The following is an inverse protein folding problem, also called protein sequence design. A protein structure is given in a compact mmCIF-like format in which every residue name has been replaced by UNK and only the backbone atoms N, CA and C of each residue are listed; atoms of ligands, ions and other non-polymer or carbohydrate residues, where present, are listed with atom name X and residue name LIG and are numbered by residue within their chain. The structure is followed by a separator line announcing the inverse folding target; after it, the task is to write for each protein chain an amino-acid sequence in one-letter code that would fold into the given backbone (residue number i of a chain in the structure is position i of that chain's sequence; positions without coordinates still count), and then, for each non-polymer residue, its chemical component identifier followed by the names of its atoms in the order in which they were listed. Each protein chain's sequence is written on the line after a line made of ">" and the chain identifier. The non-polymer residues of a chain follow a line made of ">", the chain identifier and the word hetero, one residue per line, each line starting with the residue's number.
data_IF_327014777850
#
_entry.id   IF_327014777850
#
_cell.length_a   1.000
_cell.length_b   1.000
_cell.length_c   1.000
_cell.angle_alpha   90.00
_cell.angle_beta   90.00
_cell.angle_gamma   90.00
#
_symmetry.space_group_name_H-M   'P 1'
#
loop_
_entity.id
_entity.type
_entity.pdbx_description
1 polymer ?
#
# COMPACT_ATOMS: atom_id res chain seq x y z
N UNK A 1 -15.14 27.51 -12.83
CA UNK A 1 -13.97 28.17 -13.74
C UNK A 1 -14.45 26.97 -15.01
N UNK A 2 -15.60 27.60 -15.97
CA UNK A 2 -15.77 26.99 -17.06
C UNK A 2 -14.60 28.08 -18.08
N UNK A 3 -13.25 27.40 -18.41
CA UNK A 3 -12.33 27.50 -19.29
C UNK A 3 -12.34 26.52 -20.70
N UNK A 4 -13.56 25.60 -20.64
CA UNK A 4 -13.77 24.53 -21.51
C UNK A 4 -14.83 24.56 -22.49
N UNK A 5 -15.08 25.70 -23.53
CA UNK A 5 -15.85 26.01 -24.08
C UNK A 5 -15.43 26.20 -25.52
N UNK A 6 -13.93 26.45 -25.69
CA UNK A 6 -13.45 27.00 -26.99
C UNK A 6 -12.03 25.57 -27.77
N UNK A 7 -12.16 24.92 -28.17
CA UNK A 7 -11.53 24.03 -28.68
C UNK A 7 -10.11 24.31 -28.71
N UNK A 8 -9.28 24.48 -28.09
CA UNK A 8 -7.91 24.96 -28.52
C UNK A 8 -6.75 24.49 -29.22
N UNK A 9 -7.35 23.09 -29.89
CA UNK A 9 -7.08 23.07 -31.18
C UNK A 9 -7.26 23.57 -32.58
N UNK A 10 -8.05 24.39 -32.34
CA UNK A 10 -8.48 25.28 -33.77
C UNK A 10 -6.88 25.96 -33.88
N UNK A 11 -6.79 26.15 -35.13
CA UNK A 11 -5.89 27.10 -35.49
C UNK A 11 -4.25 26.49 -35.76
N UNK A 12 -4.17 25.77 -34.99
CA UNK A 12 -3.01 24.51 -34.62
C UNK A 12 -2.69 23.44 -35.91
N UNK A 13 -1.24 23.95 -36.96
CA UNK A 13 -0.85 23.32 -37.79
C UNK A 13 -1.39 21.54 -37.37
N UNK A 14 -1.35 21.00 -38.60
CA UNK A 14 -1.57 19.49 -38.70
C UNK A 14 -0.59 18.58 -38.11
N UNK A 15 1.10 18.92 -38.30
CA UNK A 15 2.04 18.70 -37.47
C UNK A 15 1.96 18.84 -36.08
N UNK A 16 1.21 19.69 -35.58
CA UNK A 16 1.34 20.07 -33.90
C UNK A 16 0.14 19.62 -33.04
N UNK A 17 -1.03 19.03 -33.99
CA UNK A 17 -2.24 17.99 -33.74
C UNK A 17 -1.62 16.94 -33.48
N UNK A 18 -0.80 16.47 -34.91
CA UNK A 18 -0.51 14.99 -34.54
C UNK A 18 0.53 14.62 -33.33
N UNK A 19 1.29 15.70 -33.35
CA UNK A 19 2.14 15.80 -31.72
C UNK A 19 1.23 15.67 -30.45
N UNK A 20 0.06 16.51 -30.66
CA UNK A 20 -0.29 16.62 -29.05
C UNK A 20 -1.36 15.21 -29.14
N UNK A 21 -1.35 14.42 -30.36
CA UNK A 21 -2.38 12.96 -30.58
C UNK A 21 -1.39 12.10 -29.64
N UNK A 22 -0.18 11.84 -30.16
CA UNK A 22 0.89 10.77 -29.57
C UNK A 22 1.00 11.52 -28.12
N UNK A 23 1.46 12.12 -27.58
CA UNK A 23 1.39 12.80 -26.36
C UNK A 23 0.70 12.86 -25.67
N UNK A 24 -0.78 13.04 -25.76
CA UNK A 24 -1.92 12.06 -25.11
C UNK A 24 -2.49 10.33 -25.12
N UNK A 25 -1.85 10.06 -26.20
CA UNK A 25 -1.54 8.46 -26.41
C UNK A 25 -0.25 7.94 -25.39
N UNK A 26 0.73 8.71 -24.87
CA UNK A 26 1.98 9.03 -24.52
C UNK A 26 1.57 8.40 -22.46
N UNK A 27 0.60 9.98 -22.67
CA UNK A 27 0.36 10.29 -21.22
C UNK A 27 -0.78 8.78 -20.53
N UNK A 28 -1.72 8.94 -21.40
CA UNK A 28 -2.82 7.36 -21.36
C UNK A 28 -1.46 6.14 -20.58
N UNK A 29 -0.80 5.84 -21.62
CA UNK A 29 -0.09 4.43 -21.31
C UNK A 29 0.80 4.85 -20.27
N UNK A 30 1.01 5.86 -19.86
CA UNK A 30 2.14 6.23 -18.51
C UNK A 30 1.12 6.31 -17.02
N UNK A 31 0.32 6.79 -17.41
CA UNK A 31 -1.04 6.82 -16.42
C UNK A 31 -1.45 5.44 -16.45
N UNK A 32 -1.70 4.49 -17.21
CA UNK A 32 -2.18 2.93 -16.81
C UNK A 32 -0.90 2.58 -16.11
N UNK A 33 0.75 3.07 -16.56
CA UNK A 33 1.49 2.00 -16.17
C UNK A 33 1.66 2.64 -14.58
N UNK A 34 1.09 3.96 -14.31
CA UNK A 34 1.83 4.57 -12.98
C UNK A 34 0.18 4.15 -11.95
N UNK A 35 -1.14 3.49 -12.72
CA UNK A 35 -1.47 2.96 -11.54
C UNK A 35 -1.36 1.67 -11.34
N UNK A 36 -0.79 0.91 -12.44
CA UNK A 36 -0.61 -0.28 -12.26
C UNK A 36 0.71 -0.70 -11.17
N UNK A 37 1.64 0.14 -10.99
CA UNK A 37 2.67 0.04 -10.08
C UNK A 37 1.95 0.70 -8.54
N UNK A 38 0.99 1.61 -8.92
CA UNK A 38 0.34 1.94 -7.16
C UNK A 38 -0.32 1.05 -6.57
N UNK A 39 -0.86 0.03 -7.57
CA UNK A 39 -1.91 -1.16 -6.86
C UNK A 39 -0.38 -1.97 -6.66
N UNK A 40 0.64 -2.33 -7.12
CA UNK A 40 1.60 -3.28 -6.39
C UNK A 40 2.22 -2.63 -5.29
N UNK A 41 2.46 -1.49 -5.20
CA UNK A 41 2.68 -0.85 -3.94
C UNK A 41 2.02 -1.45 -2.94
N UNK A 42 0.31 -1.02 -3.31
CA UNK A 42 -0.57 -0.94 -2.26
C UNK A 42 -0.44 -2.53 -1.57
N UNK A 43 -0.62 -3.41 -2.75
CA UNK A 43 -0.42 -4.97 -2.37
C UNK A 43 0.76 -5.13 -1.33
N UNK A 44 1.86 -4.82 -1.69
CA UNK A 44 3.10 -5.15 -0.98
C UNK A 44 3.10 -4.45 0.48
N UNK A 45 2.40 -3.37 0.64
CA UNK A 45 2.09 -2.47 1.59
C UNK A 45 1.18 -3.26 2.67
N UNK A 46 0.23 -3.56 2.36
CA UNK A 46 -1.11 -4.69 3.30
C UNK A 46 -0.33 -6.09 3.69
N UNK A 47 0.86 -6.58 2.65
CA UNK A 47 1.17 -7.60 2.52
C UNK A 47 2.42 -7.63 4.31
N UNK A 48 2.74 -6.51 3.69
CA UNK A 48 4.24 -6.90 4.99
C UNK A 48 3.44 -6.08 6.64
N UNK A 49 2.02 -5.44 6.32
CA UNK A 49 1.34 -4.99 7.61
C UNK A 49 0.78 -5.99 8.37
N UNK A 50 -0.07 -7.04 7.28
CA UNK A 50 -0.37 -8.42 7.93
C UNK A 50 0.52 -9.02 8.54
N UNK A 51 1.56 -9.33 7.94
CA UNK A 51 2.89 -9.70 8.20
C UNK A 51 3.59 -9.57 9.77
N UNK A 52 3.71 -8.53 9.48
CA UNK A 52 4.07 -7.67 10.99
C UNK A 52 2.94 -7.94 12.11
N UNK A 53 1.95 -8.26 11.97
CA UNK A 53 0.70 -8.61 13.16
C UNK A 53 0.86 -9.82 13.47
N UNK A 54 0.93 -10.89 12.81
CA UNK A 54 1.47 -12.40 12.11
C UNK A 54 2.48 -12.57 13.60
N UNK A 55 3.68 -12.02 12.94
CA UNK A 55 4.82 -11.96 14.21
C UNK A 55 4.60 -11.19 15.35
N UNK A 56 3.76 -10.42 15.68
CA UNK A 56 3.43 -9.59 16.59
C UNK A 56 2.75 -10.54 17.77
N UNK A 57 1.82 -11.29 16.71
CA UNK A 57 0.89 -12.26 17.77
C UNK A 57 1.94 -13.87 17.90
N UNK A 58 2.76 -14.06 16.81
CA UNK A 58 3.09 -15.37 17.27
C UNK A 58 4.30 -15.61 18.30
N UNK A 59 4.86 -14.16 18.68
CA UNK A 59 5.67 -13.51 19.92
C UNK A 59 4.89 -13.45 21.02
N UNK A 60 3.85 -12.80 21.13
CA UNK A 60 3.04 -12.60 22.19
C UNK A 60 2.55 -14.43 22.63
N UNK A 61 2.09 -15.17 21.67
CA UNK A 61 1.92 -16.55 22.19
C UNK A 61 3.13 -17.45 22.67
N UNK A 62 4.41 -17.01 22.07
CA UNK A 62 5.24 -17.57 22.66
C UNK A 62 5.96 -17.05 23.58
N UNK A 63 5.64 -15.96 24.06
CA UNK A 63 6.18 -15.53 25.91
C UNK A 63 5.06 -16.30 26.61
N UNK A 64 3.63 -15.96 26.24
CA UNK A 64 2.59 -16.24 27.25
C UNK A 64 2.88 -17.64 27.57
N UNK A 65 3.24 -18.53 26.41
CA UNK A 65 3.60 -19.93 27.12
C UNK A 65 4.91 -20.26 27.58
N UNK A 66 5.86 -19.69 27.47
CA UNK A 66 6.82 -19.76 28.25
C UNK A 66 6.84 -19.35 29.80
N UNK A 67 6.24 -18.32 30.25
CA UNK A 67 5.56 -17.54 30.81
C UNK A 67 4.33 -18.53 32.05
N UNK A 68 3.48 -19.56 31.16
CA UNK A 68 2.48 -20.16 31.28
C UNK A 68 3.54 -21.45 32.26
N UNK A 69 4.45 -22.09 31.42
CA UNK A 69 5.32 -23.22 32.28
C UNK A 69 6.02 -22.05 33.22
N UNK A 70 6.13 -21.45 33.59
CA UNK A 70 7.26 -20.65 34.47
C UNK A 70 6.54 -20.74 35.91
N UNK A 71 5.14 -20.31 35.42
CA UNK A 71 3.75 -19.68 36.71
C UNK A 71 4.26 -21.33 37.07
N UNK A 72 3.54 -22.29 36.22
CA UNK A 72 3.70 -23.75 36.48
C UNK A 72 5.04 -24.33 37.05
N UNK A 73 6.00 -23.78 37.08
CA UNK A 73 7.23 -24.58 38.16
C UNK A 73 7.84 -23.66 39.04
N UNK A 74 7.09 -22.38 39.24
CA UNK A 74 7.31 -21.46 40.31
C UNK A 74 6.56 -22.13 41.56
N UNK A 75 5.38 -22.67 41.16
CA UNK A 75 4.52 -23.67 42.38
C UNK A 75 3.45 -22.23 43.04
N UNK A 76 2.68 -23.01 43.87
CA UNK A 76 2.14 -21.98 44.84
C UNK A 76 3.00 -21.75 45.87
N UNK A 77 2.85 -19.69 45.53
CA UNK A 77 3.41 -18.72 46.63
C UNK A 77 2.55 -18.78 48.07
N UNK A 78 3.47 -19.79 49.22
CA UNK A 78 2.20 -18.95 50.69
C UNK A 78 2.88 -17.71 51.41
N UNK A 79 1.95 -17.25 51.09
CA UNK A 79 1.69 -15.88 52.22
C UNK A 79 1.79 -16.65 53.60
N UNK A 80 2.41 -15.71 53.97
CA UNK A 80 2.63 -15.72 55.61
C UNK A 80 1.97 -14.61 56.23
N UNK A 81 0.75 -14.42 56.93
CA UNK A 81 -0.25 -12.95 57.53
C UNK A 81 1.01 -12.90 58.93
#
# INVERSE_FOLDING_TARGET
>A
MSWAEEDWTVGLSGRVLQKVKELQVHQERLSRENKQKQLQLDNIHTGVEKQNVKVQADAARTLNSKLTLEIKRLGPVKWHS
#
